data_IF_018883470308
#
_entry.id   IF_018883470308
#
_cell.length_a   1.000
_cell.length_b   1.000
_cell.length_c   1.000
_cell.angle_alpha   90.00
_cell.angle_beta   90.00
_cell.angle_gamma   90.00
#
_symmetry.space_group_name_H-M   'P 1'
#
loop_
_entity.id
_entity.type
_entity.pdbx_description
1 polymer ?
2 polymer ?
3 non-polymer ?
4 non-polymer ?
5 non-polymer ?
6 non-polymer ?
7 non-polymer ?
8 water ?
#
# COMPACT_ATOMS: atom_id res chain seq x y z
N UNK A 1 10.72 3.42 -29.56
CA UNK A 1 10.54 3.75 -28.11
C UNK A 1 10.80 2.54 -27.25
N UNK A 2 11.35 2.84 -26.11
CA UNK A 2 11.67 1.84 -25.09
C UNK A 2 11.12 2.22 -23.73
N UNK A 3 10.74 1.17 -23.02
CA UNK A 3 9.93 1.31 -21.79
C UNK A 3 10.69 1.93 -20.64
N UNK A 4 12.00 1.81 -20.72
CA UNK A 4 12.89 2.20 -19.62
C UNK A 4 13.10 3.70 -19.61
N UNK A 5 12.84 4.24 -20.79
CA UNK A 5 12.92 5.67 -21.03
C UNK A 5 11.55 6.30 -21.14
N UNK A 6 11.28 7.17 -20.20
CA UNK A 6 10.09 8.02 -20.23
C UNK A 6 8.83 7.18 -20.19
N UNK A 7 9.04 5.96 -19.73
CA UNK A 7 7.97 4.95 -19.56
C UNK A 7 7.41 4.52 -20.89
N UNK A 8 8.22 4.78 -21.89
CA UNK A 8 7.92 4.39 -23.27
C UNK A 8 6.78 5.22 -23.82
N UNK A 9 6.51 6.24 -23.04
CA UNK A 9 5.51 7.27 -23.36
C UNK A 9 4.13 6.88 -22.87
N UNK A 10 4.11 5.67 -22.33
CA UNK A 10 2.88 5.07 -21.77
C UNK A 10 2.43 5.79 -20.50
N UNK A 11 1.12 5.89 -20.37
CA UNK A 11 0.52 6.52 -19.19
C UNK A 11 0.66 5.59 -18.00
N UNK A 12 0.58 4.32 -18.33
CA UNK A 12 0.62 3.24 -17.32
C UNK A 12 1.71 2.23 -17.61
N UNK A 13 1.27 1.05 -18.01
CA UNK A 13 2.19 -0.11 -18.20
C UNK A 13 2.72 -0.19 -19.62
N UNK A 14 3.94 -0.70 -19.68
CA UNK A 14 4.73 -0.76 -20.93
C UNK A 14 5.44 -2.09 -21.13
N UNK A 15 5.31 -2.57 -22.35
CA UNK A 15 5.99 -3.78 -22.84
C UNK A 15 6.77 -3.55 -24.10
N UNK A 16 8.03 -3.93 -24.00
CA UNK A 16 8.96 -3.96 -25.14
C UNK A 16 8.73 -5.22 -25.95
N UNK A 17 8.76 -5.01 -27.24
CA UNK A 17 8.63 -6.11 -28.22
C UNK A 17 9.77 -6.16 -29.18
N UNK A 18 9.85 -7.33 -29.78
CA UNK A 18 10.90 -7.65 -30.76
C UNK A 18 10.82 -6.73 -31.94
N UNK A 19 11.85 -5.91 -31.98
CA UNK A 19 11.99 -4.83 -32.97
C UNK A 19 11.93 -3.50 -32.27
N UNK A 20 11.64 -2.50 -33.08
CA UNK A 20 11.45 -1.13 -32.60
C UNK A 20 10.00 -0.98 -32.20
N UNK A 21 9.55 -2.04 -31.54
CA UNK A 21 8.15 -2.19 -31.08
C UNK A 21 7.93 -2.07 -29.58
N UNK A 22 6.83 -1.41 -29.32
CA UNK A 22 6.35 -1.12 -27.95
C UNK A 22 4.83 -1.17 -27.87
N UNK A 23 4.38 -1.77 -26.78
CA UNK A 23 2.96 -1.83 -26.43
C UNK A 23 2.71 -1.33 -25.02
N UNK A 24 1.84 -0.34 -24.98
CA UNK A 24 1.30 0.20 -23.73
C UNK A 24 0.08 -0.58 -23.32
N UNK A 25 -0.10 -0.62 -22.03
CA UNK A 25 -1.26 -1.29 -21.44
C UNK A 25 -1.83 -0.52 -20.27
N UNK A 26 -3.03 -0.91 -19.93
CA UNK A 26 -3.77 -0.28 -18.83
C UNK A 26 -4.27 -1.30 -17.82
N UNK A 27 -4.32 -0.81 -16.59
CA UNK A 27 -4.81 -1.57 -15.43
C UNK A 27 -6.27 -1.92 -15.67
N UNK A 28 -6.68 -2.98 -15.01
CA UNK A 28 -8.10 -3.34 -15.00
C UNK A 28 -8.88 -2.11 -14.58
N UNK A 29 -9.99 -1.91 -15.28
CA UNK A 29 -10.91 -0.78 -15.03
C UNK A 29 -10.55 0.45 -15.83
N UNK A 30 -9.59 0.22 -16.70
CA UNK A 30 -9.17 1.20 -17.72
C UNK A 30 -9.07 0.56 -19.09
N UNK A 31 -9.21 1.42 -20.06
CA UNK A 31 -8.97 1.09 -21.47
C UNK A 31 -7.99 2.07 -22.13
N UNK A 32 -7.24 1.52 -23.04
CA UNK A 32 -6.22 2.23 -23.83
C UNK A 32 -6.87 2.99 -24.96
N UNK A 33 -6.50 4.26 -25.05
CA UNK A 33 -6.99 5.14 -26.12
C UNK A 33 -6.22 4.88 -27.42
N UNK A 34 -6.77 5.46 -28.46
CA UNK A 34 -6.27 5.24 -29.85
C UNK A 34 -4.89 5.82 -30.08
N UNK A 35 -4.47 6.65 -29.14
CA UNK A 35 -3.10 7.25 -29.16
C UNK A 35 -2.06 6.22 -28.80
N UNK A 36 -2.59 5.13 -28.26
CA UNK A 36 -1.80 3.94 -27.91
C UNK A 36 -0.99 4.07 -26.64
N UNK A 37 -1.24 5.16 -25.94
CA UNK A 37 -0.50 5.48 -24.69
C UNK A 37 -1.37 5.81 -23.48
N UNK A 38 -2.51 6.40 -23.77
CA UNK A 38 -3.40 6.95 -22.72
C UNK A 38 -4.39 5.92 -22.23
N UNK A 39 -4.69 6.06 -20.95
CA UNK A 39 -5.64 5.20 -20.26
C UNK A 39 -6.79 6.02 -19.73
N UNK A 40 -7.98 5.53 -20.00
CA UNK A 40 -9.23 6.14 -19.55
C UNK A 40 -10.07 5.15 -18.73
N UNK A 41 -10.66 5.60 -17.62
CA UNK A 41 -11.48 4.69 -16.82
C UNK A 41 -12.70 4.17 -17.55
N UNK A 42 -13.01 2.95 -17.21
CA UNK A 42 -14.14 2.21 -17.82
C UNK A 42 -15.19 1.86 -16.78
N UNK A 43 -14.81 2.14 -15.55
CA UNK A 43 -15.66 1.90 -14.37
C UNK A 43 -15.76 3.14 -13.51
N UNK A 44 -16.67 3.05 -12.57
CA UNK A 44 -17.04 4.19 -11.73
C UNK A 44 -15.93 4.52 -10.76
N UNK A 45 -15.32 3.46 -10.28
CA UNK A 45 -14.31 3.55 -9.22
C UNK A 45 -13.03 2.84 -9.59
N UNK A 46 -12.31 3.37 -10.59
CA UNK A 46 -11.06 2.74 -10.93
C UNK A 46 -10.04 2.95 -9.86
N UNK A 47 -9.12 2.02 -9.79
CA UNK A 47 -8.04 2.10 -8.81
C UNK A 47 -7.23 3.36 -9.01
N UNK A 48 -6.79 3.89 -7.89
CA UNK A 48 -5.76 4.92 -7.84
C UNK A 48 -6.22 6.32 -8.19
N UNK A 49 -7.52 6.42 -8.27
CA UNK A 49 -8.22 7.71 -8.45
C UNK A 49 -9.07 8.04 -7.23
N UNK A 50 -9.08 9.32 -6.93
CA UNK A 50 -9.79 9.89 -5.76
C UNK A 50 -11.10 10.59 -6.16
N UNK A 51 -12.25 9.92 -5.99
CA UNK A 51 -13.51 10.40 -6.54
C UNK A 51 -13.86 11.84 -6.24
N UNK A 52 -13.62 12.24 -5.00
CA UNK A 52 -14.08 13.59 -4.55
C UNK A 52 -13.27 14.66 -5.24
N UNK A 53 -12.09 14.25 -5.68
CA UNK A 53 -11.14 15.15 -6.37
C UNK A 53 -11.36 15.14 -7.88
N UNK A 54 -11.75 13.98 -8.36
CA UNK A 54 -12.04 13.80 -9.80
C UNK A 54 -13.27 14.60 -10.16
N UNK A 55 -14.17 14.61 -9.19
CA UNK A 55 -15.45 15.34 -9.29
C UNK A 55 -15.22 16.83 -9.17
N UNK A 56 -14.28 17.13 -8.30
CA UNK A 56 -13.95 18.51 -7.90
C UNK A 56 -13.46 19.32 -9.09
N UNK A 57 -13.03 18.56 -10.08
CA UNK A 57 -12.45 19.13 -11.32
C UNK A 57 -13.19 18.75 -12.59
N UNK A 58 -14.26 18.01 -12.37
CA UNK A 58 -15.14 17.55 -13.45
C UNK A 58 -16.01 18.72 -13.94
N UNK B 1 1.64 8.90 12.40
CA UNK B 1 2.28 9.89 11.53
C UNK B 1 2.68 11.11 12.33
N UNK B 2 3.95 11.37 12.21
CA UNK B 2 4.63 12.55 12.79
C UNK B 2 4.93 13.59 11.72
N UNK B 3 4.42 14.77 12.00
CA UNK B 3 4.74 15.98 11.23
C UNK B 3 3.97 16.13 9.94
N UNK B 4 2.87 15.40 9.91
CA UNK B 4 1.94 15.41 8.77
C UNK B 4 0.74 16.31 8.99
N UNK B 5 -0.30 15.97 8.27
CA UNK B 5 -1.60 16.64 8.36
C UNK B 5 -2.72 15.65 8.26
N UNK B 6 -3.90 16.12 8.60
CA UNK B 6 -5.11 15.33 8.44
C UNK B 6 -5.31 15.11 6.93
N UNK B 7 -5.52 13.85 6.59
CA UNK B 7 -5.94 13.50 5.23
C UNK B 7 -7.41 13.88 5.08
N UNK B 8 -7.74 14.84 4.22
CA UNK B 8 -9.16 15.16 4.14
C UNK B 8 -10.00 13.94 3.81
N UNK B 9 -11.10 13.85 4.54
CA UNK B 9 -12.01 12.71 4.40
C UNK B 9 -12.29 12.41 2.94
N UNK B 10 -11.86 11.23 2.56
CA UNK B 10 -12.14 10.65 1.23
C UNK B 10 -10.98 10.77 0.29
N UNK B 11 -9.95 11.44 0.77
CA UNK B 11 -8.74 11.69 -0.06
C UNK B 11 -7.70 10.61 0.12
N UNK B 12 -7.99 9.75 1.08
CA UNK B 12 -7.17 8.55 1.35
C UNK B 12 -8.02 7.27 1.31
N UNK B 13 -8.70 7.03 0.18
CA UNK B 13 -9.83 6.10 0.23
C UNK B 13 -9.46 4.62 0.23
N UNK B 14 -8.18 4.40 0.04
CA UNK B 14 -7.60 3.03 -0.01
C UNK B 14 -7.06 2.59 1.34
N UNK B 15 -7.04 3.54 2.25
CA UNK B 15 -6.54 3.29 3.62
C UNK B 15 -7.46 2.35 4.36
N UNK B 16 -6.81 1.37 4.97
CA UNK B 16 -7.47 0.38 5.83
C UNK B 16 -7.01 0.50 7.28
N UNK B 17 -7.98 0.32 8.15
CA UNK B 17 -7.75 0.15 9.59
C UNK B 17 -7.98 -1.29 9.98
N UNK B 18 -6.95 -1.85 10.59
CA UNK B 18 -7.01 -3.22 11.15
C UNK B 18 -7.21 -3.17 12.65
N UNK B 19 -8.19 -3.95 13.04
CA UNK B 19 -8.60 -4.09 14.44
C UNK B 19 -8.50 -5.53 14.90
N UNK B 20 -8.11 -5.65 16.15
CA UNK B 20 -8.17 -6.94 16.87
C UNK B 20 -8.87 -6.74 18.20
N UNK B 21 -10.02 -7.40 18.29
CA UNK B 21 -10.92 -7.26 19.45
C UNK B 21 -11.31 -5.80 19.73
N UNK B 22 -11.48 -5.12 18.62
CA UNK B 22 -11.93 -3.72 18.60
C UNK B 22 -10.83 -2.69 18.77
N UNK B 23 -9.67 -3.23 19.09
CA UNK B 23 -8.46 -2.43 19.32
C UNK B 23 -7.64 -2.27 18.05
N UNK B 24 -7.12 -1.06 17.92
CA UNK B 24 -6.25 -0.68 16.77
C UNK B 24 -5.02 -1.55 16.74
N UNK B 25 -4.83 -2.20 15.60
CA UNK B 25 -3.70 -3.11 15.38
C UNK B 25 -2.64 -2.52 14.46
N UNK B 26 -3.13 -2.10 13.33
CA UNK B 26 -2.30 -1.70 12.20
C UNK B 26 -3.12 -1.05 11.11
N UNK B 27 -2.36 -0.54 10.16
CA UNK B 27 -2.91 -0.06 8.90
C UNK B 27 -2.87 -1.13 7.82
N UNK B 28 -3.49 -0.77 6.73
CA UNK B 28 -3.49 -1.57 5.49
C UNK B 28 -3.84 -0.77 4.27
N UNK B 29 -3.70 -1.46 3.14
CA UNK B 29 -4.05 -0.91 1.82
C UNK B 29 -4.94 -1.83 0.98
N UNK B 30 -6.08 -1.26 0.60
CA UNK B 30 -7.02 -1.92 -0.32
C UNK B 30 -6.44 -1.87 -1.73
N UNK B 31 -6.32 -3.04 -2.36
CA UNK B 31 -5.85 -3.14 -3.78
C UNK B 31 -6.90 -3.70 -4.75
N UNK B 32 -7.90 -4.28 -4.14
CA UNK B 32 -9.09 -4.82 -4.81
C UNK B 32 -10.22 -4.96 -3.80
N UNK B 33 -11.38 -5.38 -4.25
CA UNK B 33 -12.57 -5.39 -3.38
C UNK B 33 -12.50 -6.37 -2.22
N UNK B 34 -11.63 -7.35 -2.36
CA UNK B 34 -11.47 -8.41 -1.33
C UNK B 34 -10.06 -8.58 -0.80
N UNK B 35 -9.16 -7.80 -1.33
CA UNK B 35 -7.72 -7.89 -1.00
C UNK B 35 -7.13 -6.61 -0.41
N UNK B 36 -6.45 -6.87 0.69
CA UNK B 36 -5.74 -5.85 1.49
C UNK B 36 -4.28 -6.26 1.72
N UNK B 37 -3.42 -5.30 1.48
CA UNK B 37 -1.99 -5.45 1.76
C UNK B 37 -1.62 -4.73 3.05
N UNK B 38 -0.89 -5.47 3.86
CA UNK B 38 -0.40 -4.98 5.16
C UNK B 38 1.03 -5.43 5.40
N UNK B 39 1.39 -5.38 6.66
CA UNK B 39 2.74 -5.77 7.13
C UNK B 39 2.69 -7.03 7.97
N UNK B 40 3.62 -7.91 7.66
CA UNK B 40 3.66 -9.23 8.31
C UNK B 40 3.73 -9.11 9.81
N UNK B 41 4.50 -8.12 10.25
CA UNK B 41 4.88 -8.02 11.68
C UNK B 41 3.65 -7.73 12.54
N UNK B 42 2.61 -7.30 11.86
CA UNK B 42 1.38 -6.86 12.52
C UNK B 42 0.71 -8.04 13.19
N UNK B 43 1.13 -9.20 12.74
CA UNK B 43 0.45 -10.47 13.10
C UNK B 43 1.29 -11.37 13.97
N UNK B 44 2.39 -10.79 14.41
CA UNK B 44 3.42 -11.54 15.17
C UNK B 44 2.85 -12.17 16.44
N UNK B 45 1.98 -11.40 17.06
CA UNK B 45 1.50 -11.72 18.44
C UNK B 45 0.06 -12.10 18.48
N UNK B 46 -0.47 -12.33 17.31
CA UNK B 46 -1.89 -12.70 17.16
C UNK B 46 -2.18 -14.06 17.75
N UNK B 47 -3.16 -14.05 18.62
CA UNK B 47 -3.57 -15.24 19.38
C UNK B 47 -4.78 -15.89 18.75
N UNK B 48 -5.82 -15.08 18.69
CA UNK B 48 -7.09 -15.46 18.05
C UNK B 48 -7.32 -14.82 16.68
N UNK B 49 -6.94 -15.59 15.69
CA UNK B 49 -6.87 -15.12 14.29
C UNK B 49 -8.21 -14.76 13.72
N UNK B 50 -9.20 -15.19 14.46
CA UNK B 50 -10.62 -15.09 14.04
C UNK B 50 -11.31 -13.82 14.46
N UNK B 51 -10.59 -13.01 15.18
CA UNK B 51 -11.11 -11.74 15.73
C UNK B 51 -10.50 -10.54 15.05
N UNK B 52 -10.01 -10.79 13.85
CA UNK B 52 -9.40 -9.75 12.99
C UNK B 52 -10.44 -9.11 12.09
N UNK B 53 -10.42 -7.79 12.13
CA UNK B 53 -11.35 -6.95 11.37
C UNK B 53 -10.63 -5.88 10.57
N UNK B 54 -11.08 -5.74 9.35
CA UNK B 54 -10.63 -4.65 8.44
C UNK B 54 -11.74 -3.65 8.23
N UNK B 55 -11.38 -2.40 8.42
CA UNK B 55 -12.32 -1.29 8.21
C UNK B 55 -11.86 -0.37 7.09
N UNK B 56 -12.78 -0.22 6.16
CA UNK B 56 -12.66 0.70 5.01
C UNK B 56 -13.57 1.89 5.23
N UNK B 57 -13.14 3.00 4.64
CA UNK B 57 -13.94 4.24 4.60
C UNK B 57 -13.90 4.97 5.93
N UNK B 58 -12.93 4.57 6.71
CA UNK B 58 -12.69 5.17 8.03
C UNK B 58 -11.97 6.49 7.89
N UNK B 59 -12.26 7.36 8.83
CA UNK B 59 -11.66 8.69 8.90
C UNK B 59 -11.40 9.16 10.31
N UNK B 60 -12.50 9.49 10.95
CA UNK B 60 -12.54 9.93 12.37
C UNK B 60 -13.02 8.82 13.27
N UNK B 61 -12.10 8.36 14.10
CA UNK B 61 -12.30 7.16 14.92
C UNK B 61 -13.31 7.37 16.04
N UNK B 62 -13.63 8.63 16.24
CA UNK B 62 -14.46 9.05 17.40
C UNK B 62 -15.95 8.96 17.08
N UNK B 63 -16.21 8.81 15.80
CA UNK B 63 -17.58 8.86 15.29
C UNK B 63 -17.86 7.89 14.17
N UNK B 64 -19.14 7.63 14.04
CA UNK B 64 -19.70 6.83 12.95
C UNK B 64 -20.48 7.74 12.04
N UNK B 65 -20.10 7.74 10.78
CA UNK B 65 -20.75 8.62 9.77
C UNK B 65 -21.40 7.88 8.62
N UNK B 66 -21.24 6.57 8.67
CA UNK B 66 -21.95 5.64 7.81
C UNK B 66 -21.25 5.28 6.52
N UNK B 67 -20.07 5.84 6.37
CA UNK B 67 -19.21 5.58 5.18
C UNK B 67 -18.28 4.40 5.43
N UNK B 68 -18.23 4.02 6.69
CA UNK B 68 -17.38 2.92 7.17
C UNK B 68 -17.97 1.59 6.72
N UNK B 69 -17.05 0.71 6.36
CA UNK B 69 -17.36 -0.68 6.02
C UNK B 69 -16.36 -1.62 6.66
N UNK B 70 -16.90 -2.48 7.49
CA UNK B 70 -16.14 -3.48 8.25
C UNK B 70 -16.33 -4.87 7.68
N UNK B 71 -15.22 -5.56 7.60
CA UNK B 71 -15.12 -6.93 7.14
C UNK B 71 -14.20 -7.75 8.00
N UNK B 72 -14.60 -8.99 8.18
CA UNK B 72 -13.74 -10.01 8.79
C UNK B 72 -12.65 -10.39 7.82
N UNK B 73 -11.50 -10.63 8.41
CA UNK B 73 -10.33 -11.12 7.69
C UNK B 73 -10.36 -12.63 7.71
N UNK B 74 -10.44 -13.17 6.50
CA UNK B 74 -10.63 -14.61 6.25
C UNK B 74 -9.32 -15.35 6.10
N UNK B 75 -8.34 -14.57 5.66
CA UNK B 75 -7.00 -15.10 5.40
C UNK B 75 -5.94 -14.04 5.57
N UNK B 76 -4.87 -14.46 6.24
CA UNK B 76 -3.62 -13.69 6.36
C UNK B 76 -2.48 -14.51 5.78
N UNK B 77 -1.95 -14.01 4.69
CA UNK B 77 -0.90 -14.68 3.92
C UNK B 77 0.40 -13.91 4.05
N UNK B 78 1.38 -14.65 4.52
CA UNK B 78 2.72 -14.13 4.80
C UNK B 78 3.80 -14.92 4.05
N UNK B 79 4.86 -14.26 3.57
CA UNK B 79 5.88 -15.02 2.87
C UNK B 79 6.68 -15.90 3.80
N UNK B 80 7.08 -17.02 3.22
CA UNK B 80 7.84 -18.06 3.93
C UNK B 80 9.11 -17.51 4.54
N UNK B 81 9.58 -16.46 3.91
CA UNK B 81 10.92 -15.89 4.16
C UNK B 81 10.91 -14.90 5.31
N UNK B 82 9.70 -14.56 5.72
CA UNK B 82 9.49 -13.63 6.87
C UNK B 82 9.73 -14.36 8.18
N UNK B 83 10.54 -13.72 8.99
CA UNK B 83 10.85 -14.18 10.34
C UNK B 83 10.22 -13.26 11.38
N UNK B 84 9.30 -13.78 12.20
CA UNK B 84 8.69 -12.91 13.19
C UNK B 84 9.69 -12.18 14.04
N UNK B 85 9.36 -10.92 14.23
CA UNK B 85 10.07 -10.02 15.13
C UNK B 85 11.19 -9.30 14.44
N UNK B 86 11.25 -9.56 13.16
CA UNK B 86 12.23 -8.93 12.26
C UNK B 86 11.59 -8.07 11.21
N UNK B 87 12.44 -7.57 10.33
CA UNK B 87 12.06 -6.50 9.38
C UNK B 87 11.97 -6.92 7.94
N UNK B 88 12.77 -7.90 7.60
CA UNK B 88 12.87 -8.35 6.19
C UNK B 88 11.60 -9.10 5.79
N UNK B 89 11.18 -8.80 4.58
CA UNK B 89 9.99 -9.42 3.96
C UNK B 89 8.72 -9.10 4.76
N UNK B 90 8.68 -7.87 5.24
CA UNK B 90 7.57 -7.36 6.09
C UNK B 90 6.33 -7.00 5.28
N UNK B 91 5.68 -8.06 4.85
CA UNK B 91 4.48 -7.95 4.00
C UNK B 91 3.49 -9.06 4.27
N UNK B 92 2.24 -8.68 4.13
CA UNK B 92 1.09 -9.60 4.29
C UNK B 92 -0.04 -9.27 3.34
N UNK B 93 -0.61 -10.33 2.83
CA UNK B 93 -1.82 -10.27 1.97
C UNK B 93 -3.01 -10.87 2.69
N UNK B 94 -4.00 -10.01 2.82
CA UNK B 94 -5.26 -10.30 3.52
C UNK B 94 -6.43 -10.39 2.60
N UNK B 95 -7.11 -11.51 2.78
CA UNK B 95 -8.36 -11.82 2.09
C UNK B 95 -9.54 -11.52 3.01
N UNK B 96 -10.41 -10.68 2.53
CA UNK B 96 -11.63 -10.30 3.26
C UNK B 96 -12.68 -11.38 3.05
N UNK B 97 -13.53 -11.50 4.05
CA UNK B 97 -14.56 -12.55 4.09
C UNK B 97 -15.66 -12.27 3.06
N UNK B 98 -15.83 -11.00 2.82
CA UNK B 98 -16.82 -10.47 1.88
C UNK B 98 -16.29 -9.20 1.23
N UNK B 99 -16.54 -8.99 -0.07
CA UNK B 99 -15.99 -7.79 -0.66
C UNK B 99 -16.56 -6.54 -0.03
N UNK B 100 -15.71 -5.53 0.01
CA UNK B 100 -16.17 -4.16 0.27
C UNK B 100 -16.85 -3.66 -0.98
N UNK B 101 -17.74 -2.71 -0.78
CA UNK B 101 -18.46 -2.02 -1.84
C UNK B 101 -17.74 -0.73 -2.16
N UNK B 102 -17.34 -0.58 -3.40
CA UNK B 102 -16.64 0.63 -3.84
C UNK B 102 -17.59 1.81 -3.83
N UNK B 103 -17.08 2.86 -3.22
CA UNK B 103 -17.80 4.13 -3.07
C UNK B 103 -16.84 5.31 -3.16
N UNK B 104 -17.39 6.51 -3.00
CA UNK B 104 -16.55 7.72 -3.05
C UNK B 104 -15.47 7.64 -1.97
N UNK B 105 -15.76 6.84 -0.97
CA UNK B 105 -14.93 6.82 0.27
C UNK B 105 -14.13 5.55 0.45
N UNK B 106 -14.38 4.67 -0.50
CA UNK B 106 -13.75 3.35 -0.55
C UNK B 106 -13.36 2.98 -1.97
N UNK B 107 -12.06 3.04 -2.19
CA UNK B 107 -11.43 2.83 -3.50
C UNK B 107 -10.07 2.13 -3.37
N UNK B 108 -9.78 1.15 -4.24
CA UNK B 108 -8.47 0.53 -4.15
C UNK B 108 -7.37 1.35 -4.78
N UNK B 109 -6.21 1.16 -4.21
CA UNK B 109 -4.95 1.65 -4.78
C UNK B 109 -4.48 0.64 -5.81
N UNK B 110 -3.94 1.16 -6.90
CA UNK B 110 -3.45 0.30 -7.99
C UNK B 110 -2.17 -0.42 -7.56
N UNK B 111 -2.21 -1.72 -7.67
CA UNK B 111 -1.01 -2.54 -7.53
C UNK B 111 -0.30 -2.53 -8.89
N UNK B 112 0.89 -1.95 -8.97
CA UNK B 112 1.48 -1.81 -10.29
C UNK B 112 2.19 -3.05 -10.75
N UNK B 113 2.41 -3.07 -12.06
CA UNK B 113 3.35 -4.04 -12.66
C UNK B 113 4.73 -3.74 -12.13
N UNK B 114 5.48 -4.82 -12.01
CA UNK B 114 6.83 -4.76 -11.42
C UNK B 114 7.72 -3.84 -12.21
N UNK B 115 7.71 -4.08 -13.51
CA UNK B 115 8.58 -3.32 -14.44
C UNK B 115 8.34 -1.83 -14.32
N UNK B 116 7.07 -1.51 -14.37
CA UNK B 116 6.59 -0.12 -14.28
C UNK B 116 7.05 0.48 -12.96
N UNK B 117 6.93 -0.35 -11.93
CA UNK B 117 7.24 0.09 -10.57
C UNK B 117 8.72 0.37 -10.41
N UNK B 118 9.49 -0.48 -11.06
CA UNK B 118 10.97 -0.48 -10.92
C UNK B 118 11.61 0.60 -11.76
N UNK B 119 11.06 0.73 -12.94
CA UNK B 119 11.61 1.58 -14.00
C UNK B 119 11.17 3.02 -13.89
N UNK B 120 10.01 3.20 -13.31
CA UNK B 120 9.36 4.53 -13.30
C UNK B 120 9.00 5.04 -11.92
N UNK B 121 8.20 4.25 -11.23
CA UNK B 121 7.63 4.68 -9.94
C UNK B 121 8.72 4.92 -8.92
N UNK B 122 9.77 4.13 -9.07
CA UNK B 122 10.87 4.07 -8.08
C UNK B 122 11.69 5.34 -8.09
N UNK B 123 11.40 6.15 -9.10
CA UNK B 123 12.15 7.41 -9.37
C UNK B 123 11.34 8.66 -9.14
N UNK B 124 10.10 8.42 -8.76
CA UNK B 124 9.23 9.50 -8.31
C UNK B 124 9.68 9.82 -6.90
N UNK B 125 10.07 11.07 -6.70
CA UNK B 125 10.76 11.46 -5.47
C UNK B 125 9.88 11.26 -4.27
N UNK B 126 8.76 11.95 -4.34
CA UNK B 126 7.80 12.05 -3.22
C UNK B 126 6.60 11.14 -3.37
N UNK B 127 6.29 10.59 -2.23
CA UNK B 127 5.12 9.72 -2.01
C UNK B 127 4.47 9.98 -0.67
N UNK B 128 3.25 9.52 -0.60
CA UNK B 128 2.37 9.72 0.57
C UNK B 128 2.27 8.48 1.45
N UNK B 129 2.49 8.74 2.73
CA UNK B 129 2.30 7.73 3.80
C UNK B 129 1.24 8.20 4.77
N UNK B 130 0.42 7.24 5.19
CA UNK B 130 -0.76 7.55 6.01
C UNK B 130 -1.07 6.52 7.08
N UNK B 131 -1.80 7.04 8.06
CA UNK B 131 -2.29 6.24 9.20
C UNK B 131 -2.77 7.01 10.40
N UNK B 132 -3.22 6.18 11.34
CA UNK B 132 -3.82 6.61 12.62
C UNK B 132 -2.85 6.35 13.74
N UNK B 133 -1.60 6.26 13.36
CA UNK B 133 -0.51 6.06 14.29
C UNK B 133 -0.21 7.25 15.18
N UNK B 134 0.81 7.03 15.98
CA UNK B 134 1.35 8.05 16.91
C UNK B 134 1.76 9.31 16.18
N UNK B 135 1.32 10.40 16.78
CA UNK B 135 1.52 11.77 16.27
C UNK B 135 2.88 12.29 16.68
N UNK B 136 3.39 11.60 17.66
CA UNK B 136 4.71 11.87 18.26
C UNK B 136 5.33 10.60 18.79
N UNK B 137 6.65 10.57 18.76
CA UNK B 137 7.38 9.51 19.46
C UNK B 137 6.93 9.57 20.92
N UNK B 138 6.54 8.40 21.39
CA UNK B 138 6.09 8.21 22.78
C UNK B 138 4.81 8.98 23.07
N UNK B 139 4.10 9.23 21.99
CA UNK B 139 2.85 9.99 22.04
C UNK B 139 1.63 9.18 21.72
N UNK B 140 0.52 9.86 21.90
CA UNK B 140 -0.82 9.34 21.59
C UNK B 140 -1.02 9.23 20.09
N UNK B 141 -1.83 8.24 19.75
CA UNK B 141 -2.27 8.00 18.37
C UNK B 141 -3.33 8.99 17.96
N UNK B 142 -3.47 9.06 16.65
CA UNK B 142 -4.37 9.99 15.95
C UNK B 142 -5.78 9.47 15.91
N UNK B 143 -6.71 10.39 16.08
CA UNK B 143 -8.15 10.10 15.98
C UNK B 143 -8.65 10.29 14.54
N UNK B 144 -7.99 11.20 13.87
CA UNK B 144 -8.22 11.48 12.44
C UNK B 144 -7.05 10.98 11.61
N UNK B 145 -7.41 10.38 10.48
CA UNK B 145 -6.42 9.85 9.52
C UNK B 145 -5.47 10.95 9.10
N UNK B 146 -4.21 10.63 9.28
CA UNK B 146 -3.10 11.53 8.93
C UNK B 146 -2.34 11.04 7.72
N UNK B 147 -1.77 12.02 7.05
CA UNK B 147 -0.98 11.80 5.84
C UNK B 147 0.25 12.70 5.79
N UNK B 148 1.27 12.13 5.18
CA UNK B 148 2.63 12.73 5.09
C UNK B 148 3.34 12.46 3.77
N UNK B 149 3.82 13.54 3.21
CA UNK B 149 4.64 13.50 1.98
C UNK B 149 6.09 13.28 2.38
N UNK B 150 6.65 12.20 1.87
CA UNK B 150 8.05 11.77 2.15
C UNK B 150 8.87 11.49 0.88
N UNK B 151 10.15 11.89 0.89
CA UNK B 151 11.00 11.58 -0.23
C UNK B 151 11.73 10.29 -0.04
N UNK B 152 11.86 9.61 -1.16
CA UNK B 152 12.53 8.31 -1.25
C UNK B 152 14.01 8.48 -1.54
N UNK B 153 14.76 7.62 -0.89
CA UNK B 153 16.22 7.58 -1.02
C UNK B 153 16.69 6.29 -1.63
N UNK B 154 17.68 6.43 -2.50
CA UNK B 154 18.42 5.26 -2.97
C UNK B 154 19.14 4.71 -1.76
N UNK B 155 19.22 3.40 -1.72
CA UNK B 155 19.68 2.71 -0.50
C UNK B 155 21.09 3.09 -0.09
N UNK B 156 21.88 3.45 -1.10
CA UNK B 156 23.29 3.83 -0.88
C UNK B 156 23.32 5.14 -0.12
N UNK B 157 22.43 6.01 -0.56
CA UNK B 157 22.34 7.39 -0.04
C UNK B 157 21.77 7.35 1.36
N UNK B 158 20.89 6.40 1.56
CA UNK B 158 20.20 6.24 2.86
C UNK B 158 21.23 5.96 3.92
N UNK B 159 22.08 5.03 3.53
CA UNK B 159 23.13 4.49 4.42
C UNK B 159 24.13 5.55 4.78
N UNK B 160 24.41 6.36 3.78
CA UNK B 160 25.43 7.40 3.87
C UNK B 160 24.96 8.50 4.80
N UNK B 161 23.68 8.79 4.63
CA UNK B 161 23.02 9.97 5.26
C UNK B 161 22.55 9.67 6.66
N UNK B 162 22.64 8.40 6.97
CA UNK B 162 22.18 7.87 8.26
C UNK B 162 23.29 7.85 9.28
N UNK B 163 22.91 8.23 10.48
CA UNK B 163 23.81 8.28 11.64
C UNK B 163 23.15 8.79 12.91
N UNK B 168 21.59 -2.95 14.53
CA UNK B 168 20.80 -2.12 13.62
C UNK B 168 20.57 -2.82 12.28
N UNK B 169 19.30 -3.05 11.93
CA UNK B 169 19.03 -3.83 10.73
C UNK B 169 19.57 -3.20 9.47
N UNK B 170 20.00 -4.08 8.61
CA UNK B 170 20.39 -3.72 7.25
C UNK B 170 19.19 -3.25 6.47
N UNK B 171 19.53 -2.44 5.49
CA UNK B 171 18.60 -2.08 4.42
C UNK B 171 18.83 -3.05 3.28
N UNK B 172 17.89 -3.95 3.17
CA UNK B 172 17.92 -4.99 2.13
C UNK B 172 17.19 -4.53 0.89
N UNK B 173 17.28 -5.40 -0.08
CA UNK B 173 16.77 -5.14 -1.44
C UNK B 173 15.27 -5.23 -1.42
N UNK B 174 14.79 -5.63 -0.27
CA UNK B 174 13.33 -5.85 -0.04
C UNK B 174 12.73 -4.69 0.73
N UNK B 175 13.59 -3.71 0.87
CA UNK B 175 13.28 -2.48 1.60
C UNK B 175 13.71 -1.25 0.84
N UNK B 176 13.15 -0.15 1.30
CA UNK B 176 13.68 1.19 0.97
C UNK B 176 13.41 2.20 2.06
N UNK B 177 14.26 3.20 2.00
CA UNK B 177 14.22 4.36 2.89
C UNK B 177 13.43 5.50 2.29
N UNK B 178 12.71 6.13 3.17
CA UNK B 178 11.96 7.36 2.85
C UNK B 178 11.71 8.21 4.07
N UNK B 179 11.79 9.50 3.84
CA UNK B 179 11.53 10.52 4.86
C UNK B 179 12.62 11.53 5.05
N UNK B 180 12.83 11.81 6.32
CA UNK B 180 13.71 12.89 6.82
C UNK B 180 14.51 12.46 8.03
N UNK B 181 15.69 13.02 8.10
CA UNK B 181 16.68 12.66 9.12
C UNK B 181 16.71 13.62 10.30
N UNK B 182 15.85 14.61 10.24
CA UNK B 182 15.87 15.73 11.23
C UNK B 182 14.88 15.57 12.36
N UNK B 183 14.24 14.42 12.32
CA UNK B 183 13.33 13.96 13.39
C UNK B 183 12.03 14.72 13.50
N UNK B 184 11.64 15.29 12.37
CA UNK B 184 10.45 16.15 12.31
C UNK B 184 9.26 15.48 11.67
N UNK B 185 9.61 14.53 10.83
CA UNK B 185 8.62 13.88 9.93
C UNK B 185 8.90 12.40 9.69
N UNK B 186 7.90 11.62 10.01
CA UNK B 186 7.99 10.14 9.92
C UNK B 186 6.66 9.44 10.11
N UNK B 187 6.65 8.20 9.67
CA UNK B 187 5.61 7.24 10.06
C UNK B 187 6.08 6.63 11.36
N UNK B 188 5.10 6.19 12.14
CA UNK B 188 5.33 5.79 13.53
C UNK B 188 4.51 4.58 13.90
N UNK B 189 4.73 4.14 15.11
CA UNK B 189 3.96 3.01 15.65
C UNK B 189 2.48 3.31 15.51
N UNK B 190 1.79 2.33 14.98
CA UNK B 190 0.35 2.39 14.76
C UNK B 190 0.02 2.58 13.29
N UNK B 191 1.06 2.94 12.57
CA UNK B 191 0.95 3.21 11.11
C UNK B 191 1.32 1.99 10.28
N UNK B 192 1.99 1.07 10.94
CA UNK B 192 2.55 -0.08 10.23
C UNK B 192 1.47 -0.76 9.43
N UNK B 193 1.86 -1.11 8.22
CA UNK B 193 1.03 -1.89 7.29
C UNK B 193 0.32 -1.00 6.29
N UNK B 194 0.40 0.28 6.59
CA UNK B 194 -0.23 1.31 5.79
C UNK B 194 0.47 1.56 4.46
N UNK B 195 -0.19 2.31 3.57
CA UNK B 195 0.38 2.59 2.26
C UNK B 195 1.41 3.68 2.21
N UNK B 196 2.38 3.37 1.37
CA UNK B 196 3.30 4.34 0.74
C UNK B 196 2.88 4.35 -0.72
N UNK B 197 2.21 5.44 -1.05
CA UNK B 197 1.49 5.62 -2.33
C UNK B 197 2.13 6.70 -3.19
N UNK B 198 2.33 6.30 -4.43
CA UNK B 198 3.07 7.08 -5.43
C UNK B 198 2.22 7.45 -6.63
N UNK B 199 2.24 8.76 -6.89
CA UNK B 199 1.50 9.37 -8.00
C UNK B 199 2.32 9.38 -9.27
N UNK B 200 1.65 8.95 -10.32
CA UNK B 200 2.18 9.04 -11.69
C UNK B 200 1.09 9.23 -12.74
N UNK B 201 1.25 10.35 -13.40
CA UNK B 201 0.38 10.76 -14.50
C UNK B 201 -1.10 10.53 -14.21
N UNK B 202 -1.48 11.01 -13.05
CA UNK B 202 -2.89 11.17 -12.67
C UNK B 202 -3.48 10.02 -11.89
N UNK B 203 -2.60 9.08 -11.63
CA UNK B 203 -2.96 7.84 -10.90
C UNK B 203 -1.96 7.46 -9.84
N UNK B 204 -2.53 6.90 -8.79
CA UNK B 204 -1.80 6.46 -7.57
C UNK B 204 -1.61 4.95 -7.51
N UNK B 205 -0.40 4.63 -7.09
CA UNK B 205 0.09 3.24 -7.00
C UNK B 205 0.75 2.91 -5.68
N UNK B 206 0.61 1.64 -5.33
CA UNK B 206 1.26 1.05 -4.15
C UNK B 206 2.72 0.68 -4.41
N UNK B 207 3.59 1.44 -3.75
CA UNK B 207 5.05 1.25 -3.85
C UNK B 207 5.70 0.75 -2.55
N UNK B 208 5.05 1.08 -1.47
CA UNK B 208 5.58 0.72 -0.15
C UNK B 208 4.55 0.40 0.89
N UNK B 209 5.05 -0.31 1.87
CA UNK B 209 4.33 -0.62 3.11
C UNK B 209 5.11 -0.15 4.34
N UNK B 210 4.42 0.61 5.17
CA UNK B 210 5.00 1.07 6.44
C UNK B 210 5.41 -0.16 7.24
N UNK B 211 6.70 -0.30 7.42
CA UNK B 211 7.27 -1.43 8.15
C UNK B 211 7.52 -1.01 9.58
N UNK B 212 8.72 -1.27 10.04
CA UNK B 212 9.12 -0.83 11.39
C UNK B 212 10.61 -0.87 11.63
N UNK B 213 10.91 -0.36 12.80
CA UNK B 213 12.29 -0.21 13.29
C UNK B 213 12.38 0.67 14.54
N UNK B 215 12.77 3.70 16.74
CA UNK B 215 11.72 4.60 17.18
C UNK B 215 11.17 5.31 15.98
N UNK B 216 10.52 6.41 16.24
CA UNK B 216 9.97 7.23 15.15
C UNK B 216 10.40 8.66 15.28
N UNK B 217 10.65 9.22 14.10
CA UNK B 217 11.15 10.59 13.93
C UNK B 217 12.46 10.81 14.67
N UNK B 218 13.23 9.75 14.70
CA UNK B 218 14.57 9.75 15.31
C UNK B 218 15.59 10.41 14.41
N UNK B 219 16.18 11.43 14.98
CA UNK B 219 17.24 12.18 14.31
C UNK B 219 18.30 11.21 13.86
N UNK B 220 18.66 11.38 12.60
CA UNK B 220 19.77 10.65 11.96
C UNK B 220 19.31 9.38 11.30
N UNK B 221 18.01 9.19 11.38
CA UNK B 221 17.36 7.99 10.82
C UNK B 221 16.18 8.30 9.94
N UNK B 222 16.06 7.44 8.94
CA UNK B 222 14.96 7.47 7.97
C UNK B 222 13.98 6.33 8.20
N UNK B 223 12.77 6.60 7.78
CA UNK B 223 11.71 5.60 7.77
C UNK B 223 12.05 4.49 6.80
N UNK B 224 11.70 3.29 7.21
CA UNK B 224 11.91 2.07 6.41
C UNK B 224 10.59 1.43 5.95
N UNK B 225 10.60 1.12 4.68
CA UNK B 225 9.42 0.66 3.94
C UNK B 225 9.71 -0.60 3.16
N UNK B 226 8.74 -1.51 3.21
CA UNK B 226 8.77 -2.73 2.40
C UNK B 226 8.61 -2.34 0.93
N UNK B 227 9.55 -2.86 0.15
CA UNK B 227 9.63 -2.59 -1.30
C UNK B 227 8.70 -3.50 -2.06
N UNK B 228 7.52 -2.96 -2.33
CA UNK B 228 6.38 -3.75 -2.81
C UNK B 228 6.63 -4.38 -4.17
N UNK B 229 7.54 -3.75 -4.90
CA UNK B 229 7.86 -4.16 -6.29
C UNK B 229 8.40 -5.58 -6.34
N UNK B 230 8.98 -5.97 -5.22
CA UNK B 230 9.67 -7.27 -5.11
C UNK B 230 8.66 -8.40 -4.99
N UNK B 231 7.43 -7.98 -4.75
CA UNK B 231 6.34 -8.90 -4.31
C UNK B 231 5.15 -8.99 -5.23
N UNK B 232 5.25 -8.29 -6.35
CA UNK B 232 4.09 -8.10 -7.24
C UNK B 232 3.58 -9.44 -7.72
N UNK B 233 4.53 -10.19 -8.22
CA UNK B 233 4.26 -11.50 -8.83
C UNK B 233 3.76 -12.48 -7.78
N UNK B 234 4.36 -12.36 -6.60
CA UNK B 234 3.97 -13.19 -5.44
C UNK B 234 2.51 -12.94 -5.04
N UNK B 235 2.18 -11.67 -5.04
CA UNK B 235 0.83 -11.19 -4.65
C UNK B 235 -0.20 -11.65 -5.67
N UNK B 236 0.19 -11.47 -6.91
CA UNK B 236 -0.70 -11.71 -8.05
C UNK B 236 -1.11 -13.18 -8.12
N UNK B 237 -0.13 -14.00 -7.84
CA UNK B 237 -0.32 -15.46 -7.89
C UNK B 237 -1.29 -15.84 -6.79
N UNK B 238 -1.12 -15.21 -5.66
CA UNK B 238 -1.92 -15.56 -4.46
C UNK B 238 -3.37 -15.16 -4.67
N UNK B 239 -3.54 -14.07 -5.38
CA UNK B 239 -4.88 -13.48 -5.58
C UNK B 239 -5.71 -14.32 -6.53
N UNK B 240 -5.01 -15.18 -7.23
CA UNK B 240 -5.59 -16.10 -8.23
C UNK B 240 -5.89 -17.46 -7.63
N UNK B 241 -5.51 -17.59 -6.37
CA UNK B 241 -5.60 -18.84 -5.63
C UNK B 241 -6.88 -18.97 -4.83
N UNK B 242 -7.29 -20.22 -4.68
CA UNK B 242 -8.44 -20.57 -3.85
C UNK B 242 -8.07 -20.45 -2.37
N UNK B 243 -8.99 -19.95 -1.54
CA UNK B 243 -8.82 -19.93 -0.10
C UNK B 243 -8.60 -21.30 0.47
N UNK B 244 -7.84 -21.28 1.55
CA UNK B 244 -7.50 -22.47 2.33
C UNK B 244 -8.04 -22.38 3.76
N UNK B 245 -8.44 -23.52 4.33
CA UNK B 245 -8.86 -23.44 5.71
C UNK B 245 -7.75 -22.99 6.59
N UNK B 246 -8.18 -22.25 7.59
CA UNK B 246 -7.28 -21.64 8.59
C UNK B 246 -6.76 -20.31 8.12
N UNK B 247 -6.84 -19.34 9.02
CA UNK B 247 -6.65 -17.93 8.67
C UNK B 247 -5.25 -17.70 8.16
N UNK B 248 -4.32 -18.06 9.01
CA UNK B 248 -2.88 -17.91 8.68
C UNK B 248 -2.45 -18.92 7.64
N UNK B 249 -1.80 -18.35 6.65
CA UNK B 249 -1.16 -19.10 5.55
C UNK B 249 0.22 -18.54 5.27
N UNK B 250 1.19 -19.43 5.40
CA UNK B 250 2.56 -19.15 4.98
C UNK B 250 2.72 -19.72 3.58
N UNK B 251 3.10 -18.83 2.70
CA UNK B 251 3.25 -19.12 1.26
C UNK B 251 4.69 -18.93 0.81
N UNK B 252 5.20 -19.85 -0.01
CA UNK B 252 6.58 -19.69 -0.43
C UNK B 252 6.82 -18.42 -1.19
N UNK B 253 7.97 -17.87 -0.87
CA UNK B 253 8.56 -16.73 -1.58
C UNK B 253 9.99 -17.09 -1.97
N UNK B 254 10.39 -16.82 -3.22
CA UNK B 254 9.62 -16.15 -4.26
C UNK B 254 8.42 -16.98 -4.73
X LIG C 1 9.09 -6.04 -21.13
X LIG C 1 8.38 -6.62 -22.27
X LIG C 1 8.49 -6.53 -19.88
X LIG C 1 10.51 -6.44 -21.16
X LIG C 1 9.04 -4.58 -21.20
X LIG D 1 -4.62 13.05 -8.15
X LIG D 1 -4.39 13.28 -6.76
X LIG D 1 -6.11 12.90 -8.37
X LIG D 1 -6.78 13.56 -7.31
X LIG D 1 -6.47 11.42 -8.43
X LIG D 1 -7.87 11.25 -8.48
X LIG E 1 -4.90 -2.58 -22.56
X LIG E 1 -4.42 -2.76 -21.25
X LIG E 1 -6.35 -2.13 -22.52
X LIG E 1 -7.15 -3.03 -21.77
X LIG E 1 -6.84 -2.03 -23.95
X LIG E 1 -7.92 -1.13 -24.01
X LIG F 1 -15.65 7.19 11.56
X LIG G 1 -5.34 -22.71 -6.14
X LIG H 1 -7.87 -20.56 12.28
X LIG I 1 -17.68 -9.88 6.65
X LIG J 1 4.40 -2.65 16.46
X LIG J 1 6.30 0.13 15.11
X LIG J 1 6.04 -1.37 17.22
X LIG J 1 7.37 0.91 15.44
X LIG J 1 7.59 1.80 14.31
X LIG J 1 3.84 -4.97 16.82
X LIG J 1 8.50 2.82 14.02
X LIG J 1 3.26 -7.40 17.21
X LIG J 1 2.21 -3.47 15.87
X LIG J 1 1.31 -4.49 15.80
X LIG J 1 1.65 -5.76 16.24
X LIG J 1 7.08 -4.88 19.51
X LIG J 1 5.69 -0.94 15.91
X LIG J 1 4.67 -1.76 15.47
X LIG J 1 5.27 -2.38 17.54
X LIG J 1 5.85 0.47 13.85
X LIG J 1 3.48 -3.69 16.39
X LIG J 1 6.61 1.48 13.34
X LIG J 1 4.66 -7.05 19.19
X LIG J 1 4.56 -7.44 17.90
X LIG J 1 4.07 -1.68 14.27
X LIG J 1 8.44 3.45 12.86
X LIG J 1 3.66 -6.67 19.78
X LIG J 1 6.60 2.20 12.14
X LIG J 1 2.92 -6.00 16.75
X LIG J 1 7.54 3.18 11.94
X LIG J 1 5.99 -7.11 19.89
X LIG J 1 6.31 -5.75 20.52
X LIG J 1 8.55 -5.29 19.49
X LIG K 1 18.08 1.46 -4.70
X LIG K 1 16.96 1.27 -5.60
X LIG K 1 18.76 0.19 -4.52
X LIG K 1 18.99 2.44 -5.29
X LIG K 1 17.62 1.95 -3.40
X LIG L 1 3.94 -16.24 13.86
X LIG L 1 4.60 -15.67 14.97
X LIG L 1 3.02 -15.19 13.27
X LIG L 1 1.76 -15.30 13.85
X LIG L 1 2.95 -15.36 11.76
X LIG L 1 4.13 -14.85 11.19
#
# INVERSE_FOLDING_TARGET
LICVNENGGCEQYCSDHTGTKRSCRCHEGYSLLADGVSCTPTVEYPCGKIPILEKRNASKPQGR
IVGGKVCPKGECPWQVLLLVNGAQLCGGTLINTIWVVSAAHCFDKIKNWRNLIAVLGEHDLSEHDGDEQSRRVAQVIIPSTYVPGTTNHDIALLRLHQPVVLTDHVVPLCLPERTFSERTLAFVRFSLVSGWGQLLDRGATALELMVLNVPRLMTQDCLQQSRKVGDSPNITEYMFCAGYSDGSKDSCKGDSGGPHATHYRGTWYLTGIVSWGQGCATVGHFGVYTRVSQYIEWLQKLMRSEPRPGVLLRAPFP
SO4 S O1 O2 O3 O4
GOL C1 O1 C2 O2 C3 O3
GOL C1 O1 C2 O2 C3 O3
CA CA
CL CL
CL CL
CL CL
9RV N3 C4 C7 C8 C10 C13 C20 C21 C22 C24 C26 C28 C1 C2 N5 N6 C9 C11 C12 N14 O15 N16 O17 C18 C19 C23 C25 C27 C29
SO4 S O1 O2 O3 O4
GOL C1 O1 C2 O2 C3 O3
#
